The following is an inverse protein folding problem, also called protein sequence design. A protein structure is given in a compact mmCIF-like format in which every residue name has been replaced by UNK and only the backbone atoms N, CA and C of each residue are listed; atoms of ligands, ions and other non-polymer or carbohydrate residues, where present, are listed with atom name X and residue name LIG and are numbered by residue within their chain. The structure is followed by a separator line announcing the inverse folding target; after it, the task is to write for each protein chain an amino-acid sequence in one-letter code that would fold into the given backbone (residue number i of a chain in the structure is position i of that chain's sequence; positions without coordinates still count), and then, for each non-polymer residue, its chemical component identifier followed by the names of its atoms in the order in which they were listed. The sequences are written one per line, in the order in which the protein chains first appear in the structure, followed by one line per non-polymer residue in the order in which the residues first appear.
data_IF_653887753339
#
_entry.id   IF_653887753339
#
_cell.length_a   1.000
_cell.length_b   1.000
_cell.length_c   1.000
_cell.angle_alpha   90.00
_cell.angle_beta   90.00
_cell.angle_gamma   90.00
#
_symmetry.space_group_name_H-M   'P 1'
#
loop_
_entity.id
_entity.type
_entity.pdbx_description
1 polymer ?
#
# COMPACT_ATOMS: atom_id res chain seq x y z
N UNK A 1 10.95 -11.72 3.93
CA UNK A 1 9.72 -10.57 2.92
C UNK A 1 9.88 -10.63 1.90
N UNK A 2 8.90 -10.49 0.76
CA UNK A 2 8.59 -10.43 -0.53
C UNK A 2 9.46 -9.23 -0.95
N UNK A 3 10.56 -9.89 -1.83
CA UNK A 3 11.51 -8.30 -2.51
C UNK A 3 10.79 -7.86 -4.27
N UNK A 4 11.08 -6.50 -4.51
CA UNK A 4 11.45 -6.45 -5.44
C UNK A 4 12.06 -7.45 -6.14
N UNK A 5 12.34 -7.00 -7.85
CA UNK A 5 13.45 -7.38 -8.49
C UNK A 5 14.67 -7.14 -8.61
N UNK A 6 14.39 -5.84 -7.94
CA UNK A 6 15.88 -5.32 -7.76
C UNK A 6 16.18 -5.26 -6.28
N UNK A 7 15.99 -6.05 -5.12
CA UNK A 7 16.42 -6.32 -4.42
C UNK A 7 16.06 -5.34 -3.33
N UNK A 8 15.35 -4.41 -3.05
CA UNK A 8 14.28 -3.67 -2.37
C UNK A 8 13.10 -4.66 -1.24
N UNK A 9 12.73 -4.08 -1.10
CA UNK A 9 11.71 -4.45 0.06
C UNK A 9 9.92 -4.21 -0.75
N UNK A 10 9.28 -5.19 -0.56
CA UNK A 10 8.03 -4.27 -0.81
C UNK A 10 7.85 -3.26 -0.04
N UNK A 11 6.71 -2.76 -0.35
CA UNK A 11 6.17 -1.63 0.22
C UNK A 11 4.58 -1.44 -0.54
N UNK A 12 3.28 -0.46 0.40
CA UNK A 12 2.59 -0.36 -0.10
C UNK A 12 2.44 1.34 0.09
N UNK A 13 2.25 1.67 -1.12
CA UNK A 13 1.94 3.05 -1.19
C UNK A 13 0.74 3.58 -1.25
N UNK A 14 0.56 4.66 -0.26
CA UNK A 14 -0.98 5.21 -0.14
C UNK A 14 -0.89 6.84 -0.34
N UNK A 15 -2.06 7.70 -1.11
CA UNK A 15 -2.07 8.66 -1.58
C UNK A 15 -2.62 9.46 -0.60
N UNK A 16 -2.65 10.74 -0.38
CA UNK A 16 -3.19 11.52 1.14
C UNK A 16 -4.61 11.99 0.25
N UNK A 17 -5.03 12.26 -0.81
CA UNK A 17 -6.20 12.81 -1.20
C UNK A 17 -7.01 11.51 -1.04
N UNK A 18 -6.85 10.08 -1.76
CA UNK A 18 -7.64 9.38 -1.54
C UNK A 18 -7.63 8.87 -0.22
N UNK A 19 -6.45 8.44 0.71
CA UNK A 19 -6.28 8.18 2.01
C UNK A 19 -7.58 9.40 2.72
N UNK A 20 -7.64 10.70 2.43
CA UNK A 20 -8.52 11.08 3.20
C UNK A 20 -9.74 11.17 2.69
N UNK A 21 -10.24 10.94 1.68
CA UNK A 21 -11.42 10.41 1.34
C UNK A 21 -11.79 8.99 2.00
N UNK A 22 -11.05 7.82 1.58
CA UNK A 22 -11.60 7.02 2.46
C UNK A 22 -11.34 7.13 4.09
N UNK A 23 -10.55 7.93 4.88
CA UNK A 23 -10.88 7.80 6.13
C UNK A 23 -11.94 9.16 6.44
N UNK A 24 -12.49 9.80 5.37
CA UNK A 24 -13.88 10.72 5.77
C UNK A 24 -15.40 9.84 5.51
N UNK A 25 -15.55 8.51 4.79
CA UNK A 25 -15.97 7.41 4.80
C UNK A 25 -15.81 6.29 5.84
N UNK A 26 -14.77 6.07 6.70
CA UNK A 26 -15.05 5.23 7.86
C UNK A 26 -14.38 3.79 6.97
N UNK A 27 -13.43 4.22 5.62
CA UNK A 27 -13.69 3.13 5.29
C UNK A 27 -12.35 2.17 5.53
N UNK A 28 -12.26 1.12 4.30
CA UNK A 28 -11.09 0.08 4.38
C UNK A 28 -10.01 -0.29 3.39
N UNK A 29 -8.95 -0.43 3.54
CA UNK A 29 -7.78 -0.78 2.79
C UNK A 29 -7.82 -2.49 2.85
N UNK A 30 -8.18 -3.27 1.65
CA UNK A 30 -7.71 -4.09 1.65
C UNK A 30 -5.79 -4.40 1.12
N UNK A 31 -5.16 -5.01 1.98
CA UNK A 31 -3.88 -4.87 1.33
C UNK A 31 -3.49 -6.13 0.85
N UNK A 32 -2.73 -6.39 -0.10
CA UNK A 32 -2.64 -7.62 -0.88
C UNK A 32 -1.31 -7.65 -1.26
N UNK A 33 -0.41 -8.87 -0.74
CA UNK A 33 1.14 -9.38 -1.22
C UNK A 33 1.19 -10.26 -1.60
N UNK A 34 1.08 -10.23 -3.34
CA UNK A 34 1.34 -11.03 -4.17
C UNK A 34 2.47 -11.48 -5.12
N UNK A 35 2.94 -12.41 -5.64
CA UNK A 35 3.06 -13.15 -6.65
C UNK A 35 2.96 -13.17 -7.84
N UNK A 36 3.41 -12.21 -8.67
CA UNK A 36 3.31 -12.38 -10.34
C UNK A 36 3.53 -13.80 -10.91
N UNK A 37 2.91 -14.65 -12.31
CA UNK A 37 3.56 -15.41 -12.53
C UNK A 37 2.93 -15.57 -13.65
N UNK A 38 3.28 -16.57 -14.68
CA UNK A 38 2.88 -16.59 -16.08
C UNK A 38 2.79 -14.94 -16.73
N UNK A 39 1.97 -15.09 -17.71
CA UNK A 39 1.48 -13.87 -18.23
C UNK A 39 0.85 -12.94 -17.57
N UNK A 40 0.04 -13.29 -17.12
CA UNK A 40 -1.40 -12.28 -16.42
C UNK A 40 -1.67 -13.19 -15.27
N UNK A 41 -1.01 -14.35 -14.92
CA UNK A 41 -1.08 -14.80 -13.42
C UNK A 41 -0.75 -14.00 -11.94
N UNK A 42 -1.09 -14.68 -10.65
CA UNK A 42 -1.27 -13.89 -9.79
C UNK A 42 -1.42 -14.77 -8.69
N UNK A 43 -0.57 -14.92 -7.59
CA UNK A 43 -0.62 -15.82 -6.90
C UNK A 43 -0.75 -14.72 -5.26
N UNK A 44 -2.04 -14.65 -4.51
CA UNK A 44 -1.82 -14.05 -3.35
C UNK A 44 -1.35 -14.65 -2.46
N UNK A 45 -0.13 -14.03 -1.50
CA UNK A 45 0.64 -14.35 -0.64
C UNK A 45 0.02 -14.19 0.42
N UNK A 46 -0.41 -12.51 0.99
CA UNK A 46 -0.80 -13.17 2.20
C UNK A 46 -2.40 -11.17 1.86
N UNK A 47 -2.63 -11.48 2.80
CA UNK A 47 -4.39 -10.58 2.38
C UNK A 47 -4.18 -10.04 3.99
N UNK A 48 -4.91 -8.97 4.35
CA UNK A 48 -6.14 -8.23 5.32
C UNK A 48 -5.97 -6.72 5.09
N UNK A 49 -7.43 -7.14 5.30
CA UNK A 49 -8.34 -5.83 5.76
C UNK A 49 -7.89 -4.56 7.22
N UNK A 50 -7.32 -3.15 7.07
CA UNK A 50 -7.20 -2.23 8.00
C UNK A 50 -8.00 -1.42 8.01
N UNK A 51 -9.08 -0.86 8.92
CA UNK A 51 -9.67 0.38 8.81
C UNK A 51 -8.57 1.56 8.53
N UNK A 52 -8.82 2.62 7.68
CA UNK A 52 -8.08 3.44 7.32
C UNK A 52 -8.20 4.63 8.21
N UNK A 53 -8.45 4.27 9.79
CA UNK A 53 -7.98 5.11 10.87
C UNK A 53 -6.75 4.15 11.57
N UNK A 54 -7.03 3.24 11.49
CA UNK A 54 -5.96 2.02 12.46
C UNK A 54 -4.34 2.01 11.55
N UNK A 55 -4.42 2.59 10.67
CA UNK A 55 -3.06 2.96 9.64
C UNK A 55 -1.82 3.54 10.51
N UNK A 56 -0.30 2.54 10.24
CA UNK A 56 0.27 3.35 11.10
C UNK A 56 0.69 4.71 10.62
N UNK A 57 1.45 5.59 11.56
CA UNK A 57 1.63 6.95 11.61
C UNK A 57 1.94 7.28 9.70
N UNK A 58 1.50 7.96 8.78
CA UNK A 58 1.67 8.31 7.31
C UNK A 58 2.80 9.17 7.31
N UNK A 59 3.99 9.39 6.50
CA UNK A 59 4.58 10.33 6.91
C UNK A 59 4.33 10.33 5.06
N UNK A 60 3.47 11.80 4.47
CA UNK A 60 3.48 12.37 3.62
C UNK A 60 5.16 12.52 2.92
N UNK A 61 5.48 12.22 1.60
CA UNK A 61 6.05 13.02 0.75
C UNK A 61 5.77 13.07 -0.84
N UNK A 62 6.33 14.21 -1.19
CA UNK A 62 6.30 14.48 -2.97
C UNK A 62 6.13 13.29 -3.65
N UNK A 63 4.87 12.72 -4.20
CA UNK A 63 4.85 11.61 -5.26
C UNK A 63 5.44 11.35 -6.39
N UNK A 64 5.97 12.82 -6.83
CA UNK A 64 6.39 13.02 -7.99
C UNK A 64 5.14 13.51 -9.07
N UNK A 65 5.18 13.84 -10.61
CA UNK A 65 4.07 14.38 -11.32
C UNK A 65 2.95 12.83 -11.46
N UNK A 66 3.09 11.79 -10.58
CA UNK A 66 2.57 10.70 -10.50
C UNK A 66 1.30 11.03 -9.30
N UNK A 67 -0.23 11.64 -9.94
CA UNK A 67 -1.34 11.58 -9.36
C UNK A 67 -1.42 12.76 -8.82
N UNK A 68 -0.85 13.72 -8.53
CA UNK A 68 -0.89 15.32 -8.24
C UNK A 68 -1.13 15.26 -6.62
N UNK A 69 -0.89 14.82 -5.96
CA UNK A 69 -1.02 14.39 -4.66
C UNK A 69 0.50 13.66 -4.09
N UNK A 70 0.59 14.00 -2.32
CA UNK A 70 1.44 13.51 -2.01
C UNK A 70 1.39 11.66 -1.66
N UNK A 71 2.39 11.25 -1.43
CA UNK A 71 2.79 9.68 -0.87
C UNK A 71 3.44 9.35 0.50
N UNK A 72 2.49 8.40 0.91
CA UNK A 72 3.23 7.40 1.66
C UNK A 72 3.51 5.89 1.81
N UNK A 73 4.33 5.84 1.84
CA UNK A 73 5.06 4.40 1.62
C UNK A 73 4.99 3.77 3.25
N UNK A 74 4.07 2.24 3.40
CA UNK A 74 4.08 1.26 4.33
C UNK A 74 4.65 0.31 4.20
N UNK A 75 5.80 -0.07 5.22
CA UNK A 75 6.12 -0.73 5.02
C UNK A 75 5.01 -2.71 5.33
N UNK A 76 5.57 -3.82 4.29
CA UNK A 76 4.94 -4.80 4.20
C UNK A 76 5.02 -5.65 5.76
N UNK A 77 5.66 -5.45 6.72
CA UNK A 77 5.80 -5.80 8.19
C UNK A 77 4.81 -5.11 9.44
N UNK A 78 4.51 -3.42 8.94
CA UNK A 78 3.95 -2.82 9.71
C UNK A 78 1.86 -2.75 9.34
N UNK A 79 1.91 -3.70 8.43
CA UNK A 79 0.30 -4.58 8.34
C UNK A 79 0.26 -5.49 8.76
N UNK A 80 1.74 -6.26 8.57
CA UNK A 80 1.54 -7.98 9.08
C UNK A 80 2.09 -7.93 10.36
#
# INVERSE_FOLDING_TARGET
MPEHSNGQPGNFKVYREYHEKLRRHDGWYCFVVYRPHGRSGLTVVKDKMVRACDLPLLRWHGGGDHRGTEQAKISIGDVF
#
